data_IF_931644770743
#
_entry.id   IF_931644770743
#
_cell.length_a   1.000
_cell.length_b   1.000
_cell.length_c   1.000
_cell.angle_alpha   90.00
_cell.angle_beta   90.00
_cell.angle_gamma   90.00
#
_symmetry.space_group_name_H-M   'P 1'
#
loop_
_entity.id
_entity.type
_entity.pdbx_description
1 polymer ?
#
# COMPACT_ATOMS: atom_id res chain seq x y z
N UNK A 1 -92.84 -16.13 -25.17
CA UNK A 1 -91.47 -15.25 -25.63
C UNK A 1 -90.65 -14.60 -24.96
N UNK A 2 -89.88 -15.14 -24.52
CA UNK A 2 -89.01 -14.97 -23.17
C UNK A 2 -87.15 -15.47 -23.87
N UNK A 3 -86.61 -14.12 -23.82
CA UNK A 3 -85.19 -14.60 -24.19
C UNK A 3 -84.64 -14.39 -22.86
N UNK A 4 -83.88 -15.45 -22.73
CA UNK A 4 -82.69 -15.23 -21.60
C UNK A 4 -81.51 -14.94 -22.26
N UNK A 5 -80.89 -13.93 -21.50
CA UNK A 5 -79.60 -13.67 -22.42
C UNK A 5 -78.17 -13.69 -20.62
N UNK A 6 -77.85 -14.99 -21.13
CA UNK A 6 -76.55 -14.96 -20.28
C UNK A 6 -75.55 -14.32 -20.52
N UNK A 7 -75.07 -13.68 -19.12
CA UNK A 7 -73.64 -13.27 -19.23
C UNK A 7 -72.66 -13.94 -18.66
N UNK A 8 -71.74 -14.22 -19.74
CA UNK A 8 -70.32 -14.96 -18.90
C UNK A 8 -69.32 -14.21 -18.67
N UNK A 9 -69.08 -14.10 -17.46
CA UNK A 9 -68.31 -12.97 -16.38
C UNK A 9 -66.69 -13.85 -16.50
N UNK A 10 -65.92 -13.69 -17.59
CA UNK A 10 -64.71 -13.72 -18.02
C UNK A 10 -63.98 -13.37 -16.80
N UNK A 11 -63.14 -14.09 -15.27
CA UNK A 11 -62.51 -13.82 -14.93
C UNK A 11 -60.88 -14.10 -15.37
N UNK A 12 -60.34 -12.75 -15.61
CA UNK A 12 -58.80 -12.49 -16.16
C UNK A 12 -57.73 -12.76 -14.90
N UNK A 13 -57.39 -14.02 -14.84
CA UNK A 13 -56.23 -14.20 -13.33
C UNK A 13 -54.77 -13.86 -14.22
N UNK A 14 -54.80 -12.58 -13.61
CA UNK A 14 -53.46 -12.08 -13.87
C UNK A 14 -52.60 -12.44 -13.09
N UNK A 15 -51.36 -13.50 -13.57
CA UNK A 15 -50.26 -14.03 -13.11
C UNK A 15 -49.08 -12.89 -13.22
N UNK A 16 -49.11 -12.22 -12.05
CA UNK A 16 -47.96 -11.44 -11.89
C UNK A 16 -46.81 -12.33 -11.59
N UNK A 17 -45.98 -12.34 -12.91
CA UNK A 17 -44.99 -13.03 -12.07
C UNK A 17 -43.69 -12.54 -11.54
N UNK A 18 -43.66 -12.74 -10.29
CA UNK A 18 -42.51 -12.15 -9.87
C UNK A 18 -41.53 -13.19 -10.32
N UNK A 19 -40.71 -12.02 -11.23
CA UNK A 19 -39.13 -12.47 -11.56
C UNK A 19 -38.47 -11.99 -9.88
N UNK A 20 -38.16 -13.30 -9.67
CA UNK A 20 -37.35 -13.39 -8.32
C UNK A 20 -36.27 -13.06 -9.25
N UNK A 21 -35.42 -12.07 -9.06
CA UNK A 21 -33.79 -12.11 -9.32
C UNK A 21 -33.04 -13.00 -9.08
N UNK A 22 -32.28 -14.28 -9.74
CA UNK A 22 -31.81 -15.43 -9.35
C UNK A 22 -30.35 -14.62 -8.89
N UNK A 23 -29.80 -15.00 -7.93
CA UNK A 23 -28.79 -14.40 -7.86
C UNK A 23 -27.75 -14.94 -8.87
N UNK A 24 -27.18 -14.46 -9.14
CA UNK A 24 -26.33 -14.96 -10.33
C UNK A 24 -25.39 -15.29 -9.93
N UNK A 25 -25.49 -17.23 -10.24
CA UNK A 25 -24.61 -17.94 -9.30
C UNK A 25 -22.74 -17.67 -9.33
N UNK A 26 -21.91 -17.53 -8.83
CA UNK A 26 -20.19 -17.28 -8.44
C UNK A 26 -19.80 -18.27 -9.74
N UNK A 27 -18.98 -17.56 -10.49
CA UNK A 27 -18.51 -18.75 -12.08
C UNK A 27 -17.25 -19.06 -11.21
N UNK A 28 -16.76 -20.38 -11.21
CA UNK A 28 -15.22 -20.99 -11.29
C UNK A 28 -14.30 -19.91 -11.74
N UNK A 29 -13.22 -19.74 -10.61
CA UNK A 29 -12.21 -18.64 -11.13
C UNK A 29 -11.26 -18.85 -10.63
N UNK A 30 -9.91 -19.16 -11.28
CA UNK A 30 -8.58 -19.27 -10.91
C UNK A 30 -7.80 -18.28 -11.38
N UNK A 31 -7.18 -17.65 -10.15
CA UNK A 31 -6.75 -16.10 -9.83
C UNK A 31 -5.35 -15.70 -9.74
N UNK A 32 -4.57 -15.11 -10.12
CA UNK A 32 -2.90 -15.13 -9.56
C UNK A 32 -2.84 -13.82 -9.22
N UNK A 33 -2.08 -13.88 -8.00
CA UNK A 33 -1.32 -12.76 -7.26
C UNK A 33 -0.10 -12.83 -6.77
N UNK A 34 0.73 -11.83 -7.55
CA UNK A 34 2.22 -11.50 -7.51
C UNK A 34 2.41 -10.75 -6.54
N UNK A 35 4.15 -10.53 -5.37
CA UNK A 35 4.74 -9.64 -4.79
C UNK A 35 5.78 -10.14 -4.74
N UNK A 36 6.68 -8.84 -4.43
CA UNK A 36 7.79 -8.72 -4.35
C UNK A 36 9.09 -9.48 -3.25
N UNK A 37 7.89 -9.45 -2.03
CA UNK A 37 8.37 -10.05 -0.93
C UNK A 37 8.48 -11.06 -0.43
N UNK A 38 8.94 -11.82 0.64
CA UNK A 38 9.40 -12.68 1.24
C UNK A 38 8.23 -13.29 1.95
N UNK A 39 8.07 -14.96 2.08
CA UNK A 39 6.63 -15.59 2.36
C UNK A 39 6.53 -14.69 4.13
N UNK A 40 7.28 -14.50 4.97
CA UNK A 40 7.04 -14.01 6.28
C UNK A 40 6.53 -12.97 6.25
N UNK A 41 6.21 -11.63 5.62
CA UNK A 41 6.03 -10.78 4.96
C UNK A 41 4.25 -10.23 4.92
N UNK A 42 3.93 -9.24 5.39
CA UNK A 42 2.23 -8.81 5.61
C UNK A 42 1.59 -8.72 3.96
N UNK A 43 2.57 -8.42 3.01
CA UNK A 43 1.98 -9.30 1.59
C UNK A 43 1.36 -10.23 1.42
N UNK A 44 2.39 -11.52 2.21
CA UNK A 44 2.19 -12.85 1.68
C UNK A 44 1.10 -13.47 2.84
N UNK A 45 1.25 -12.95 3.91
CA UNK A 45 0.00 -13.61 4.59
C UNK A 45 -1.28 -12.93 4.71
N UNK A 46 -1.29 -12.41 4.27
CA UNK A 46 -2.95 -11.24 3.69
C UNK A 46 -3.13 -11.89 2.07
N UNK A 47 -2.17 -12.36 1.39
CA UNK A 47 -2.84 -12.96 0.28
C UNK A 47 -3.11 -14.49 0.34
N UNK A 48 -2.62 -14.81 1.85
CA UNK A 48 -2.85 -16.42 2.03
C UNK A 48 -4.20 -16.14 2.54
N UNK A 49 -4.35 -15.20 4.08
CA UNK A 49 -5.58 -14.77 3.92
C UNK A 49 -6.98 -14.60 2.85
N UNK A 50 -6.80 -13.75 1.95
CA UNK A 50 -7.43 -13.74 0.84
C UNK A 50 -7.39 -15.06 -0.02
N UNK A 51 -6.72 -16.03 -0.04
CA UNK A 51 -6.79 -16.81 -0.93
C UNK A 51 -8.10 -17.48 -0.42
N UNK A 52 -8.00 -18.54 1.35
CA UNK A 52 -8.87 -18.73 2.40
C UNK A 52 -10.13 -17.92 1.91
N UNK A 53 -10.23 -16.91 2.31
CA UNK A 53 -11.70 -16.54 1.95
C UNK A 53 -12.57 -16.86 0.56
N UNK A 54 -11.62 -16.39 0.04
CA UNK A 54 -11.96 -16.64 -2.02
C UNK A 54 -12.64 -18.47 -1.60
N UNK A 55 -11.76 -18.99 -1.63
CA UNK A 55 -12.36 -20.35 -1.21
C UNK A 55 -13.49 -20.54 -0.23
N UNK A 56 -13.28 -20.14 0.80
CA UNK A 56 -14.18 -20.37 1.79
C UNK A 56 -15.72 -19.82 1.17
N UNK A 57 -15.99 -18.52 0.96
CA UNK A 57 -17.05 -17.59 0.19
C UNK A 57 -17.56 -17.87 -0.74
N UNK A 58 -16.81 -18.67 -1.64
CA UNK A 58 -17.07 -19.23 -2.93
C UNK A 58 -17.04 -20.74 -2.95
N UNK A 59 -17.40 -21.83 -2.26
CA UNK A 59 -17.99 -23.09 -2.06
C UNK A 59 -16.64 -23.65 -2.74
N UNK A 60 -15.75 -23.00 -2.68
CA UNK A 60 -14.26 -23.86 -3.44
C UNK A 60 -14.28 -23.23 -5.00
N UNK A 61 -15.16 -22.19 -5.32
CA UNK A 61 -15.37 -22.22 -7.10
C UNK A 61 -14.17 -21.26 -7.66
N UNK A 62 -13.75 -20.23 -5.98
CA UNK A 62 -12.89 -19.46 -6.53
C UNK A 62 -11.14 -19.80 -5.94
N UNK A 63 -10.26 -19.83 -6.88
CA UNK A 63 -8.98 -20.50 -6.04
C UNK A 63 -7.93 -19.37 -6.53
N UNK A 64 -7.40 -18.79 -5.43
CA UNK A 64 -5.73 -17.74 -5.81
C UNK A 64 -4.93 -18.71 -5.66
N UNK A 65 -3.66 -18.55 -6.23
CA UNK A 65 -2.48 -18.86 -6.80
C UNK A 65 -1.45 -17.68 -5.90
N UNK A 66 -0.80 -17.77 -5.31
CA UNK A 66 0.29 -16.78 -4.70
C UNK A 66 1.73 -17.33 -5.15
N UNK A 67 2.13 -15.77 -5.75
CA UNK A 67 3.51 -15.32 -6.06
C UNK A 67 4.83 -15.12 -5.74
N UNK A 68 5.24 -15.32 -4.61
CA UNK A 68 5.96 -14.45 -3.58
C UNK A 68 7.28 -14.12 -3.96
N UNK A 69 8.15 -13.25 -3.15
CA UNK A 69 9.45 -13.13 -4.16
C UNK A 69 10.08 -12.86 -5.28
N UNK A 70 8.76 -11.64 -6.04
CA UNK A 70 9.17 -11.65 -7.30
C UNK A 70 9.24 -12.42 -8.12
N UNK A 71 8.69 -13.46 -7.79
CA UNK A 71 8.53 -15.14 -8.89
C UNK A 71 7.86 -14.34 -10.22
N UNK A 72 7.22 -13.14 -10.59
CA UNK A 72 6.31 -13.01 -11.54
C UNK A 72 7.08 -11.17 -12.14
N UNK A 73 7.94 -11.18 -11.28
CA UNK A 73 8.98 -9.61 -12.15
C UNK A 73 8.69 -8.96 -10.62
N UNK A 74 9.19 -7.82 -11.18
CA UNK A 74 9.16 -6.69 -9.98
C UNK A 74 7.91 -6.01 -9.90
N UNK A 75 7.85 -4.80 -9.06
CA UNK A 75 6.54 -4.22 -8.83
C UNK A 75 6.27 -3.72 -10.11
N UNK A 76 6.75 -2.81 -11.14
CA UNK A 76 6.59 -2.76 -12.57
C UNK A 76 6.00 -3.38 -13.30
N UNK A 77 6.75 -4.55 -13.32
CA UNK A 77 6.44 -5.31 -14.05
C UNK A 77 5.04 -6.04 -13.87
N UNK A 78 4.58 -6.38 -12.25
CA UNK A 78 3.64 -6.66 -11.82
C UNK A 78 1.76 -6.05 -12.17
N UNK A 79 2.49 -4.44 -12.17
CA UNK A 79 1.17 -3.58 -12.58
C UNK A 79 0.58 -3.30 -14.07
N UNK A 80 1.77 -3.87 -15.03
CA UNK A 80 2.12 -3.68 -16.68
C UNK A 80 1.45 -5.32 -16.69
N UNK A 81 1.95 -6.67 -16.08
CA UNK A 81 0.68 -8.04 -16.13
C UNK A 81 -0.43 -7.63 -15.71
N UNK A 82 -0.91 -6.93 -14.76
CA UNK A 82 -2.17 -6.49 -14.08
C UNK A 82 -3.03 -5.63 -15.59
N UNK A 83 -2.31 -5.01 -16.77
CA UNK A 83 -3.04 -4.12 -17.48
C UNK A 83 -3.31 -5.03 -19.02
N UNK A 84 -2.07 -5.71 -18.69
CA UNK A 84 -2.14 -6.67 -19.67
C UNK A 84 -3.13 -8.14 -19.29
N UNK A 85 -3.76 -8.40 -18.42
CA UNK A 85 -4.67 -9.27 -17.87
C UNK A 85 -4.15 -10.55 -17.54
N UNK A 86 -2.84 -10.66 -17.52
CA UNK A 86 -1.92 -12.11 -17.28
C UNK A 86 -1.20 -12.31 -15.72
N UNK A 87 -1.95 -11.38 -14.72
CA UNK A 87 -2.17 -11.38 -13.23
C UNK A 87 -3.24 -10.75 -13.19
N UNK A 88 -3.86 -11.17 -11.77
CA UNK A 88 -5.29 -10.68 -11.58
C UNK A 88 -5.06 -9.40 -10.14
N UNK A 89 -4.16 -10.10 -9.17
CA UNK A 89 -3.95 -8.87 -8.08
C UNK A 89 -2.84 -9.22 -8.09
N UNK A 90 -1.94 -7.72 -7.24
CA UNK A 90 -0.39 -7.61 -6.31
C UNK A 90 -0.82 -6.47 -5.86
N UNK A 91 0.22 -6.88 -4.50
CA UNK A 91 0.89 -5.97 -4.03
C UNK A 91 1.95 -4.78 -4.13
N UNK A 92 1.62 -3.90 -4.07
CA UNK A 92 2.70 -2.71 -4.60
C UNK A 92 3.02 -1.57 -3.74
N UNK A 93 4.10 -1.48 -3.80
CA UNK A 93 4.48 0.25 -2.34
C UNK A 93 3.79 1.09 -4.02
N UNK A 94 3.20 2.36 -3.04
CA UNK A 94 2.66 3.92 -3.70
C UNK A 94 3.58 3.84 -4.73
N UNK A 95 4.90 4.35 -4.52
CA UNK A 95 5.72 4.88 -5.22
C UNK A 95 6.11 3.89 -6.94
N UNK A 96 5.97 2.67 -6.95
CA UNK A 96 5.27 1.74 -8.05
C UNK A 96 4.21 2.21 -8.50
N UNK A 97 3.19 2.58 -7.87
CA UNK A 97 1.76 3.34 -8.72
C UNK A 97 1.84 4.44 -9.27
N UNK A 98 2.46 4.94 -8.13
CA UNK A 98 2.92 6.76 -8.61
C UNK A 98 3.55 7.12 -10.67
N UNK A 99 4.40 6.13 -10.81
CA UNK A 99 5.00 5.40 -12.33
C UNK A 99 3.57 5.59 -13.12
N UNK A 100 2.29 4.97 -13.11
CA UNK A 100 1.32 4.88 -13.53
C UNK A 100 -0.16 5.87 -13.12
N UNK A 101 -0.42 6.42 -12.13
CA UNK A 101 -1.37 7.22 -10.98
C UNK A 101 -0.38 8.46 -10.82
N UNK A 102 -0.03 9.65 -11.37
CA UNK A 102 0.83 10.32 -10.74
C UNK A 102 0.31 10.58 -9.14
N UNK A 103 -1.00 10.72 -8.59
CA UNK A 103 -1.70 11.32 -7.54
C UNK A 103 -0.87 10.65 -6.36
N UNK A 104 -0.44 8.97 -6.48
CA UNK A 104 0.24 8.51 -5.73
C UNK A 104 1.79 8.88 -4.92
N UNK A 105 2.02 9.88 -5.68
CA UNK A 105 3.14 10.88 -5.43
C UNK A 105 2.95 11.50 -3.97
N UNK A 106 1.86 11.71 -3.35
CA UNK A 106 1.29 12.09 -2.35
C UNK A 106 2.32 11.26 -0.98
N UNK A 107 1.90 10.05 -1.33
CA UNK A 107 2.63 9.41 0.07
C UNK A 107 4.34 8.87 -0.12
N UNK A 108 4.82 9.39 -1.28
CA UNK A 108 6.17 9.37 -0.98
C UNK A 108 6.56 10.62 -0.49
N UNK A 109 5.99 11.29 -0.67
CA UNK A 109 6.71 13.11 0.14
C UNK A 109 7.10 12.86 1.59
N UNK A 110 7.95 13.61 2.04
CA UNK A 110 8.56 13.05 3.30
C UNK A 110 7.30 14.31 4.15
N UNK A 111 6.80 13.61 5.51
CA UNK A 111 6.66 14.28 6.26
C UNK A 111 5.42 14.84 5.94
N UNK A 112 4.50 13.75 5.02
CA UNK A 112 2.84 14.44 4.91
C UNK A 112 2.47 13.70 5.90
N UNK A 113 2.80 12.42 6.31
CA UNK A 113 2.51 12.27 7.53
C UNK A 113 3.49 11.83 8.75
N UNK A 114 3.14 11.96 9.73
CA UNK A 114 3.59 12.26 10.97
C UNK A 114 3.78 11.02 12.00
N UNK A 115 3.03 10.17 12.06
CA UNK A 115 3.19 8.70 12.66
C UNK A 115 2.25 7.75 11.95
N UNK A 116 1.65 6.41 12.22
CA UNK A 116 0.94 5.10 11.78
C UNK A 116 -0.01 5.75 11.97
N UNK A 117 -0.70 6.12 13.77
CA UNK A 117 -2.09 7.15 13.90
C UNK A 117 -2.80 7.54 13.16
N UNK A 118 -1.65 8.43 12.52
CA UNK A 118 -1.97 9.68 11.79
C UNK A 118 -2.58 9.23 10.22
N UNK A 119 -1.48 8.66 9.78
CA UNK A 119 -2.30 7.71 8.45
C UNK A 119 -3.77 6.85 8.51
N UNK A 120 -3.77 6.63 9.69
CA UNK A 120 -5.05 5.65 9.68
C UNK A 120 -6.17 6.61 10.29
N UNK A 121 -5.68 7.53 10.97
CA UNK A 121 -6.73 9.07 10.89
C UNK A 121 -7.35 9.67 9.48
N UNK A 122 -6.18 9.62 8.51
CA UNK A 122 -5.99 10.30 7.30
C UNK A 122 -7.12 9.57 6.51
N UNK A 123 -6.64 8.26 6.40
CA UNK A 123 -7.20 7.47 5.34
C UNK A 123 -9.30 6.37 6.09
N UNK A 124 -8.87 6.66 7.56
CA UNK A 124 -10.80 6.58 7.71
C UNK A 124 -11.44 7.77 8.13
N UNK A 125 -10.92 9.39 7.97
CA UNK A 125 -11.90 10.86 7.59
C UNK A 125 -11.79 10.99 7.16
N UNK A 126 -10.79 11.36 6.20
CA UNK A 126 -11.11 12.35 4.58
C UNK A 126 -11.15 11.35 3.30
N UNK A 127 -11.90 12.13 2.25
CA UNK A 127 -11.81 11.87 0.70
C UNK A 127 -10.95 11.00 -0.18
N UNK A 128 -10.61 9.68 -0.01
CA UNK A 128 -9.34 9.15 -1.25
C UNK A 128 -10.13 8.50 -2.25
N UNK A 129 -11.28 8.86 -2.27
CA UNK A 129 -11.88 8.13 -3.86
C UNK A 129 -11.52 8.81 -4.96
N UNK A 130 -10.78 9.77 -5.48
CA UNK A 130 -10.31 10.41 -6.64
C UNK A 130 -9.10 9.35 -6.57
N UNK A 131 -8.53 8.86 -6.04
CA UNK A 131 -7.38 7.77 -5.96
C UNK A 131 -7.76 6.38 -6.95
N UNK A 132 -9.54 5.84 -6.50
CA UNK A 132 -9.69 4.87 -6.88
C UNK A 132 -10.29 5.48 -8.27
N UNK A 133 -10.58 6.52 -8.38
CA UNK A 133 -11.13 7.30 -9.98
C UNK A 133 -10.27 7.37 -10.95
N UNK A 134 -9.52 7.98 -10.34
CA UNK A 134 -7.83 7.78 -11.45
C UNK A 134 -7.16 6.43 -11.51
N UNK A 135 -6.79 5.58 -10.98
CA UNK A 135 -6.53 3.99 -10.49
C UNK A 135 -7.85 3.43 -11.39
N UNK A 136 -8.63 3.51 -11.78
CA UNK A 136 -9.47 3.17 -12.59
C UNK A 136 -9.45 3.51 -13.81
N UNK A 137 -8.94 4.69 -14.13
CA UNK A 137 -8.79 5.66 -15.51
C UNK A 137 -7.74 5.32 -15.96
N UNK A 138 -6.65 4.67 -15.39
CA UNK A 138 -5.54 4.32 -15.83
C UNK A 138 -5.61 2.73 -16.39
N UNK A 139 -7.01 1.77 -15.92
CA UNK A 139 -6.87 0.62 -16.43
C UNK A 139 -6.89 -0.25 -14.65
N UNK A 140 -6.48 0.03 -13.58
CA UNK A 140 -6.48 -0.68 -12.20
C UNK A 140 -8.04 -0.54 -11.46
N UNK A 141 -8.09 -1.56 -10.83
CA UNK A 141 -9.22 -1.45 -10.08
C UNK A 141 -8.35 -1.44 -8.71
N UNK A 142 -8.05 -0.33 -7.82
CA UNK A 142 -8.02 -0.32 -6.66
C UNK A 142 -8.57 -0.82 -5.87
N UNK A 143 -8.11 -2.04 -4.79
CA UNK A 143 -8.93 -2.90 -3.77
C UNK A 143 -8.83 -1.91 -2.33
N UNK A 144 -8.03 -0.78 -2.47
CA UNK A 144 -7.65 -0.51 -1.35
C UNK A 144 -6.02 -0.18 -0.86
N UNK A 145 -5.76 0.58 -0.14
CA UNK A 145 -4.92 1.71 0.03
C UNK A 145 -4.41 1.05 1.72
N UNK A 146 -3.13 0.18 2.20
CA UNK A 146 -2.53 -0.22 3.41
C UNK A 146 -1.11 -0.30 3.51
N UNK A 147 -1.32 -0.88 4.98
CA UNK A 147 0.44 -0.59 5.29
C UNK A 147 0.42 0.72 6.05
N UNK A 148 0.03 1.26 6.99
CA UNK A 148 0.46 2.07 7.49
C UNK A 148 1.39 1.88 8.71
N UNK A 149 2.72 2.45 8.46
CA UNK A 149 4.15 2.47 8.06
C UNK A 149 4.46 3.39 7.93
N UNK A 150 6.18 3.46 8.73
CA UNK A 150 7.06 4.53 8.26
C UNK A 150 8.66 3.57 7.96
N UNK A 151 9.05 4.35 6.92
CA UNK A 151 10.72 4.40 6.23
C UNK A 151 11.66 4.81 7.54
N UNK A 152 12.39 4.09 8.40
CA UNK A 152 13.61 4.90 9.64
C UNK A 152 14.58 4.39 9.23
N UNK A 153 15.39 6.05 9.18
CA UNK A 153 16.87 5.91 8.79
C UNK A 153 17.64 4.92 9.77
N UNK A 154 18.46 4.11 9.48
CA UNK A 154 19.52 3.40 9.94
C UNK A 154 20.82 3.83 9.39
N UNK A 155 22.01 4.15 10.44
CA UNK A 155 23.37 4.06 9.91
C UNK A 155 24.38 3.90 11.20
N UNK A 156 25.96 3.85 10.46
CA UNK A 156 26.95 3.28 11.15
C UNK A 156 27.58 4.05 11.84
N UNK A 157 27.20 5.80 11.85
CA UNK A 157 28.22 7.24 11.91
C UNK A 157 28.03 7.70 13.19
N UNK A 158 26.65 7.74 13.39
CA UNK A 158 25.57 8.68 14.70
C UNK A 158 24.44 8.17 14.87
N UNK A 159 23.95 8.97 16.00
CA UNK A 159 22.37 9.00 16.70
C UNK A 159 21.95 10.37 15.30
N UNK A 160 21.19 10.49 14.99
CA UNK A 160 20.32 11.51 14.21
C UNK A 160 19.15 11.98 15.46
N UNK A 161 19.18 13.43 15.34
CA UNK A 161 19.02 14.20 16.48
C UNK A 161 18.35 15.83 15.80
N UNK A 162 18.85 16.38 14.56
CA UNK A 162 18.32 17.27 13.48
C UNK A 162 18.61 16.85 12.24
N UNK A 163 18.22 17.82 11.26
CA UNK A 163 18.08 17.42 9.90
C UNK A 163 19.75 17.42 9.62
N UNK A 164 20.92 18.44 10.26
CA UNK A 164 22.16 18.56 10.54
C UNK A 164 23.42 17.21 10.67
N UNK A 165 22.33 16.57 11.44
CA UNK A 165 22.99 15.23 11.42
C UNK A 165 22.92 14.39 10.16
N UNK A 166 22.52 14.89 9.00
CA UNK A 166 22.63 13.54 8.24
C UNK A 166 23.70 13.78 6.82
N UNK A 167 24.20 15.22 7.47
CA UNK A 167 25.86 15.61 6.96
C UNK A 167 26.51 14.69 6.93
N UNK A 168 27.31 14.25 5.60
CA UNK A 168 28.11 13.58 5.10
C UNK A 168 28.10 12.03 5.05
N UNK A 169 26.74 11.43 5.49
CA UNK A 169 26.49 10.04 5.75
C UNK A 169 25.90 9.89 4.21
N UNK A 170 26.30 9.07 3.43
CA UNK A 170 26.15 8.05 2.30
C UNK A 170 24.95 7.02 2.80
N UNK A 171 23.77 7.75 2.18
CA UNK A 171 22.69 6.85 2.57
C UNK A 171 22.21 6.34 1.70
N UNK A 172 21.61 5.13 1.62
CA UNK A 172 21.08 4.42 0.48
C UNK A 172 19.50 4.32 0.36
N UNK A 173 18.75 4.75 -0.56
CA UNK A 173 17.57 5.21 -0.80
C UNK A 173 16.86 3.81 -2.04
N UNK A 174 15.73 3.43 -2.04
CA UNK A 174 15.22 3.09 -2.91
C UNK A 174 15.20 4.13 -4.11
N UNK A 175 15.11 3.40 -5.91
CA UNK A 175 15.28 4.03 -6.67
C UNK A 175 14.04 5.54 -7.16
N UNK A 176 13.43 6.01 -5.99
CA UNK A 176 12.46 6.64 -6.14
C UNK A 176 13.43 8.33 -5.66
N UNK A 177 12.17 9.59 -6.50
CA UNK A 177 12.98 10.54 -7.18
C UNK A 177 12.74 11.50 -5.54
N UNK A 178 11.52 11.27 -5.49
CA UNK A 178 10.75 11.91 -4.14
C UNK A 178 11.85 11.71 -2.58
N UNK A 179 12.11 10.35 -2.57
CA UNK A 179 13.08 9.95 -1.64
C UNK A 179 14.91 9.86 -1.68
N UNK A 180 15.42 10.30 -2.83
CA UNK A 180 16.74 10.58 -3.48
C UNK A 180 16.50 11.91 -3.06
N UNK A 181 15.69 13.03 -3.15
CA UNK A 181 15.49 14.68 -2.87
C UNK A 181 15.58 14.71 -1.65
N UNK A 182 14.95 13.83 -0.79
CA UNK A 182 14.81 14.23 0.92
C UNK A 182 15.76 13.53 1.49
N UNK A 183 16.84 12.73 0.81
CA UNK A 183 17.74 13.11 1.98
C UNK A 183 19.03 13.84 1.70
N UNK A 184 18.95 14.21 0.26
CA UNK A 184 19.82 15.14 -0.53
C UNK A 184 19.55 16.47 0.42
N UNK A 185 18.19 16.99 0.70
CA UNK A 185 17.82 17.94 1.30
C UNK A 185 18.09 17.64 2.62
N UNK A 186 18.35 16.45 3.67
CA UNK A 186 18.50 16.65 4.57
C UNK A 186 20.46 16.71 4.72
N UNK A 187 21.20 16.66 3.57
CA UNK A 187 21.93 16.92 3.77
C UNK A 187 23.45 16.01 3.42
N UNK A 188 22.49 14.34 2.86
CA UNK A 188 22.98 13.21 2.52
C UNK A 188 23.39 13.45 1.50
N UNK A 189 24.86 12.51 1.27
CA UNK A 189 25.33 11.60 0.25
C UNK A 189 24.36 10.68 -0.31
N UNK A 190 23.39 10.39 -1.21
CA UNK A 190 22.59 9.91 -2.05
C UNK A 190 22.78 8.73 -2.76
N UNK A 191 22.75 7.23 -2.13
CA UNK A 191 23.02 6.30 -3.74
C UNK A 191 21.40 5.35 -3.89
N UNK A 192 21.61 4.76 -5.12
CA UNK A 192 20.33 4.03 -4.92
C UNK A 192 21.04 2.66 -5.52
N UNK A 193 21.18 1.53 -4.99
CA UNK A 193 21.22 0.03 -4.98
C UNK A 193 19.75 -0.53 -5.08
N UNK A 194 20.08 -1.96 -5.31
CA UNK A 194 19.01 -2.80 -5.27
C UNK A 194 18.73 -3.22 -3.83
N UNK A 195 17.58 -3.99 -2.88
CA UNK A 195 17.07 -3.97 -1.89
C UNK A 195 18.14 -5.37 -1.60
N UNK A 196 18.34 -6.14 -2.59
CA UNK A 196 19.09 -6.99 -2.85
C UNK A 196 20.58 -7.33 -2.63
N UNK A 197 21.32 -6.12 -2.99
CA UNK A 197 22.13 -5.88 -2.44
C UNK A 197 22.60 -4.99 -1.48
N UNK A 198 21.80 -4.76 -0.72
CA UNK A 198 21.97 -3.76 0.28
C UNK A 198 22.72 -3.85 1.56
N UNK A 199 22.35 -5.15 1.92
CA UNK A 199 23.29 -5.52 2.76
C UNK A 199 24.60 -6.11 3.01
N UNK A 200 25.29 -6.44 1.37
CA UNK A 200 26.67 -5.82 1.20
C UNK A 200 27.40 -4.67 0.90
N UNK A 201 26.24 -3.83 0.43
CA UNK A 201 27.15 -2.57 0.34
C UNK A 201 27.11 -1.95 1.51
N UNK A 202 25.85 -1.83 2.92
CA UNK A 202 26.26 -1.43 4.19
C UNK A 202 27.43 -2.65 5.13
N UNK A 203 27.36 -3.81 4.47
CA UNK A 203 28.83 -4.61 5.30
C UNK A 203 30.13 -3.99 5.29
N UNK A 204 30.12 -3.25 3.44
CA UNK A 204 31.24 -2.92 3.13
C UNK A 204 31.73 -1.76 2.91
N UNK A 205 30.69 -0.89 3.73
CA UNK A 205 31.06 0.62 3.81
C UNK A 205 30.62 1.36 2.16
N UNK A 206 30.24 0.79 1.55
CA UNK A 206 29.85 1.26 0.38
C UNK A 206 28.80 2.51 0.33
N UNK A 207 27.82 2.21 1.00
CA UNK A 207 26.97 3.18 2.18
C UNK A 207 26.98 3.04 3.48
N UNK A 208 26.80 4.40 4.54
CA UNK A 208 26.92 4.00 5.67
C UNK A 208 25.43 3.44 6.35
N UNK A 209 24.43 4.42 5.30
CA UNK A 209 23.33 4.11 6.42
C UNK A 209 22.04 3.90 4.66
N UNK A 210 20.69 3.33 5.61
CA UNK A 210 19.94 3.02 4.71
C UNK A 210 18.42 3.56 5.32
N UNK A 211 17.14 3.27 4.73
CA UNK A 211 15.90 3.77 5.46
C UNK A 211 14.72 2.47 4.87
N UNK A 212 14.17 1.91 5.79
CA UNK A 212 13.36 1.15 5.63
C UNK A 212 11.98 0.76 6.45
N UNK A 213 11.06 0.48 6.60
CA UNK A 213 10.18 -0.07 7.58
C UNK A 213 11.03 -0.85 8.51
N UNK A 214 10.87 -1.15 9.96
CA UNK A 214 11.23 -1.45 11.06
C UNK A 214 10.85 -3.37 10.74
N UNK A 215 10.58 -3.99 10.28
CA UNK A 215 9.92 -5.12 9.78
C UNK A 215 11.33 -5.54 8.79
N UNK A 216 11.10 -4.57 7.82
CA UNK A 216 12.57 -4.92 7.30
C UNK A 216 13.87 -5.24 6.85
N UNK A 217 13.57 -3.92 8.55
CA UNK A 217 15.31 -3.57 8.68
C UNK A 217 15.73 -5.02 9.70
N UNK A 218 14.26 -5.55 10.21
CA UNK A 218 15.01 -6.62 11.07
C UNK A 218 15.05 -7.53 10.34
N UNK A 219 14.13 -8.21 9.60
CA UNK A 219 14.27 -9.25 8.70
C UNK A 219 15.28 -9.67 7.94
N UNK A 220 16.02 -8.48 7.36
CA UNK A 220 17.23 -8.47 6.50
C UNK A 220 18.25 -8.32 7.45
N UNK A 221 18.29 -8.15 8.59
CA UNK A 221 19.24 -8.58 9.85
C UNK A 221 20.30 -7.45 9.61
N UNK A 222 19.89 -6.30 9.47
CA UNK A 222 20.51 -4.66 9.04
C UNK A 222 21.40 -4.34 10.51
N UNK A 223 20.81 -4.49 11.13
CA UNK A 223 21.39 -4.79 13.28
C UNK A 223 22.48 -4.94 12.95
N UNK A 224 22.76 -6.01 12.12
CA UNK A 224 23.97 -6.91 12.33
C UNK A 224 25.39 -5.77 11.54
N UNK A 225 25.14 -5.04 10.38
CA UNK A 225 25.68 -4.38 9.65
C UNK A 225 25.40 -2.87 10.63
N UNK A 226 24.23 -2.50 10.73
CA UNK A 226 24.36 -0.89 11.58
C UNK A 226 24.33 -1.22 13.05
N UNK A 227 24.36 0.78 13.37
CA UNK A 227 24.82 0.55 14.96
C UNK A 227 23.81 1.59 15.14
N UNK A 228 23.19 2.32 14.31
CA UNK A 228 22.17 3.57 14.91
C UNK A 228 20.42 3.43 14.10
N UNK A 229 19.77 3.26 14.98
CA UNK A 229 17.96 3.72 14.25
C UNK A 229 17.66 4.59 15.44
N UNK A 230 17.44 5.60 14.13
CA UNK A 230 16.51 6.99 14.64
C UNK A 230 15.42 6.35 13.73
N UNK A 231 13.50 6.84 15.30
CA UNK A 231 12.68 6.56 14.95
C UNK A 231 12.66 8.13 14.63
N UNK A 232 12.68 8.32 13.32
CA UNK A 232 12.58 9.53 12.46
C UNK A 232 11.13 9.04 11.21
N UNK A 233 9.82 9.24 11.21
CA UNK A 233 9.32 9.19 10.17
C UNK A 233 9.25 9.66 8.81
N UNK A 234 10.42 9.65 8.37
CA UNK A 234 10.61 10.66 7.05
C UNK A 234 9.35 10.60 5.96
N UNK A 235 9.32 9.08 5.64
CA UNK A 235 8.72 8.98 4.50
C UNK A 235 7.49 7.67 4.90
N UNK A 236 6.46 7.62 4.25
CA UNK A 236 4.89 6.61 4.66
C UNK A 236 5.66 5.77 3.61
N UNK A 237 5.40 4.50 4.64
CA UNK A 237 5.84 2.98 3.58
C UNK A 237 4.40 2.24 3.49
N UNK A 238 3.68 3.17 2.46
CA UNK A 238 2.25 2.80 1.93
C UNK A 238 2.21 1.82 1.06
N UNK A 239 1.19 0.45 0.70
CA UNK A 239 1.15 -0.39 -0.13
C UNK A 239 -0.28 -0.13 -0.76
N UNK A 240 -0.73 -0.64 -1.89
CA UNK A 240 -1.70 -0.89 -2.41
C UNK A 240 -2.07 -2.27 -2.89
N UNK A 241 -3.21 -2.80 -2.62
CA UNK A 241 -4.01 -4.00 -3.20
C UNK A 241 -4.63 -3.61 -4.45
N UNK A 242 -4.22 -4.13 -5.65
CA UNK A 242 -4.52 -3.88 -7.18
C UNK A 242 -5.39 -5.02 -7.69
N UNK A 243 -6.08 -5.30 -8.20
CA UNK A 243 -6.46 -5.87 -9.29
C UNK A 243 -6.68 -5.13 -10.76
N UNK A 244 -6.23 -6.38 -11.75
CA UNK A 244 -7.07 -6.15 -12.81
C UNK A 244 -8.06 -5.67 -13.25
N UNK A 245 -8.26 -3.85 -13.80
CA UNK A 245 -9.68 -3.94 -14.10
C UNK A 245 -10.15 -4.47 -15.12
N UNK A 246 -9.59 -5.36 -15.85
CA UNK A 246 -10.16 -6.28 -16.90
C UNK A 246 -10.77 -7.50 -16.35
N UNK A 247 -10.54 -7.87 -15.23
CA UNK A 247 -10.68 -9.04 -14.63
C UNK A 247 -11.96 -8.90 -14.05
N UNK A 248 -11.73 -7.79 -13.25
CA UNK A 248 -13.05 -6.94 -12.10
C UNK A 248 -14.24 -7.15 -12.93
N UNK A 249 -13.84 -6.13 -14.16
CA UNK A 249 -15.03 -5.60 -15.26
C UNK A 249 -15.70 -6.73 -15.61
N UNK A 250 -15.08 -7.56 -15.85
CA UNK A 250 -15.69 -9.39 -16.75
C UNK A 250 -16.41 -10.25 -15.55
N UNK A 251 -16.57 -9.55 -14.22
CA UNK A 251 -16.98 -10.46 -12.85
C UNK A 251 -18.52 -9.53 -12.90
N UNK A 252 -19.78 -10.85 -12.53
CA UNK A 252 -20.99 -10.11 -12.43
C UNK A 252 -21.20 -8.87 -10.81
N UNK A 253 -22.05 -8.42 -11.29
CA UNK A 253 -21.82 -6.83 -9.51
C UNK A 253 -22.12 -7.93 -8.25
N UNK A 254 -22.63 -8.99 -8.28
CA UNK A 254 -22.61 -9.92 -7.11
C UNK A 254 -21.03 -10.73 -6.69
N UNK A 255 -20.38 -10.75 -7.73
CA UNK A 255 -18.72 -11.52 -7.79
C UNK A 255 -17.76 -10.20 -7.42
N UNK A 256 -18.38 -9.21 -8.07
CA UNK A 256 -17.85 -7.83 -8.09
C UNK A 256 -18.03 -7.12 -6.47
N UNK A 257 -19.11 -7.33 -5.74
CA UNK A 257 -19.54 -6.92 -4.31
C UNK A 257 -18.39 -8.03 -3.02
N UNK A 258 -18.76 -9.17 -3.94
CA UNK A 258 -17.83 -10.49 -2.58
C UNK A 258 -16.59 -9.91 -2.65
N UNK A 259 -15.65 -9.73 -4.45
CA UNK A 259 -14.12 -9.22 -4.22
C UNK A 259 -14.13 -7.96 -3.36
N UNK A 260 -14.53 -7.11 -3.56
CA UNK A 260 -14.27 -5.46 -2.79
C UNK A 260 -14.19 -5.78 -1.67
N UNK A 261 -15.66 -6.89 -0.72
CA UNK A 261 -15.71 -7.08 0.53
C UNK A 261 -14.53 -8.09 1.15
N UNK A 262 -13.89 -8.76 0.34
CA UNK A 262 -12.95 -10.25 0.88
C UNK A 262 -11.52 -8.70 0.72
N UNK A 263 -11.22 -8.23 -0.36
CA UNK A 263 -10.18 -7.42 -0.56
C UNK A 263 -10.22 -6.25 0.76
N UNK A 264 -11.71 -5.97 0.84
CA UNK A 264 -11.22 -4.90 2.32
C UNK A 264 -10.85 -5.49 3.51
N UNK A 265 -11.26 -6.77 3.77
CA UNK A 265 -10.67 -7.65 4.93
C UNK A 265 -8.99 -7.84 4.49
N UNK A 266 -8.86 -8.15 3.76
CA UNK A 266 -7.54 -8.89 3.13
C UNK A 266 -6.33 -7.58 3.47
N UNK A 267 -6.93 -6.08 3.57
CA UNK A 267 -6.31 -4.88 3.58
C UNK A 267 -6.20 -4.86 4.97
N UNK A 268 -7.08 -4.99 5.89
CA UNK A 268 -7.66 -4.80 7.18
C UNK A 268 -6.30 -5.91 8.18
N UNK A 269 -6.44 -6.97 7.50
CA UNK A 269 -5.23 -8.64 7.79
C UNK A 269 -3.64 -7.15 7.54
N UNK A 270 -3.69 -6.92 6.57
CA UNK A 270 -2.25 -6.74 6.28
C UNK A 270 -1.79 -5.59 7.02
N UNK A 271 -2.83 -4.73 7.30
CA UNK A 271 -2.25 -3.44 7.95
C UNK A 271 -2.17 -3.98 9.94
N UNK A 272 -2.99 -5.05 10.44
CA UNK A 272 -2.69 -5.50 11.38
C UNK A 272 -1.48 -6.61 11.95
N UNK A 273 -1.48 -7.08 10.38
CA UNK A 273 -0.03 -7.99 10.54
C UNK A 273 1.29 -6.75 10.55
N UNK A 274 1.44 -5.72 9.77
CA UNK A 274 2.45 -4.95 9.68
C UNK A 274 2.29 -3.75 10.68
N UNK A 275 1.88 -4.07 11.57
CA UNK A 275 1.65 -2.97 13.04
C UNK A 275 2.47 -4.50 14.44
N UNK A 276 1.86 -5.25 14.25
CA UNK A 276 2.28 -6.51 15.00
C UNK A 276 3.88 -6.78 14.68
N UNK A 277 4.25 -6.93 13.23
CA UNK A 277 5.42 -6.98 13.08
C UNK A 277 6.64 -6.18 13.28
N UNK A 278 6.00 -4.92 12.86
CA UNK A 278 6.98 -3.59 13.34
C UNK A 278 7.44 -3.51 14.95
N UNK A 279 6.08 -3.66 15.64
CA UNK A 279 6.49 -3.71 16.80
C UNK A 279 7.45 -4.69 17.98
N UNK A 280 7.32 -5.77 16.80
CA UNK A 280 8.31 -6.94 17.30
C UNK A 280 9.57 -6.92 16.62
N UNK A 281 10.17 -6.52 15.53
CA UNK A 281 10.97 -5.95 14.87
C UNK A 281 11.98 -4.82 15.73
N UNK A 282 11.15 -4.20 16.20
CA UNK A 282 12.12 -2.99 17.08
C UNK A 282 13.02 -3.65 18.14
N UNK A 283 11.44 -3.77 18.93
CA UNK A 283 11.81 -5.01 20.10
C UNK A 283 12.80 -5.93 20.17
N UNK A 284 13.22 -6.99 18.90
CA UNK A 284 14.57 -7.60 18.63
C UNK A 284 15.69 -7.06 18.60
N UNK A 285 15.54 -6.21 17.40
CA UNK A 285 16.85 -5.51 17.46
C UNK A 285 17.27 -4.52 18.24
N UNK A 286 16.46 -4.19 19.16
CA UNK A 286 16.96 -3.46 20.36
C UNK A 286 17.40 -4.87 21.13
N UNK A 287 16.63 -5.61 21.76
CA UNK A 287 17.20 -6.63 22.15
C UNK A 287 18.60 -7.59 22.08
N UNK A 288 18.83 -7.32 19.94
CA UNK A 288 20.22 -7.76 20.19
C UNK A 288 21.46 -6.53 19.84
N UNK A 289 20.82 -5.29 20.83
CA UNK A 289 21.92 -4.03 21.35
C UNK A 289 21.56 -3.12 20.05
N UNK A 290 21.20 -2.87 19.01
CA UNK A 290 20.50 -1.77 18.12
C UNK A 290 20.71 -0.66 19.18
N UNK A 291 21.34 0.78 18.36
CA UNK A 291 21.45 1.56 19.22
C UNK A 291 20.13 2.58 19.00
N UNK A 292 19.29 2.88 19.74
CA UNK A 292 17.60 3.78 19.03
C UNK A 292 17.34 4.52 19.66
N UNK A 293 16.98 5.82 18.93
CA UNK A 293 16.99 7.12 19.48
C UNK A 293 15.26 7.56 18.49
N UNK A 294 14.42 8.30 19.60
CA UNK A 294 13.64 8.88 19.41
C UNK A 294 13.28 10.10 19.00
N UNK A 295 12.85 11.06 18.00
CA UNK A 295 12.65 12.40 17.56
C UNK A 295 11.66 13.00 18.43
N UNK A 296 11.93 13.89 19.39
CA UNK A 296 10.46 14.95 19.93
C UNK A 296 10.47 16.01 18.79
N UNK A 297 11.42 16.34 18.39
CA UNK A 297 10.89 18.00 17.17
C UNK A 297 10.80 17.28 16.09
N UNK A 298 10.42 17.69 14.80
CA UNK A 298 10.50 17.60 14.34
C UNK A 298 10.94 18.48 13.14
N UNK A 299 10.60 19.46 13.29
CA UNK A 299 10.42 21.13 12.78
C UNK A 299 11.96 21.08 11.82
N UNK A 300 13.26 21.03 12.71
CA UNK A 300 14.43 20.97 11.26
C UNK A 300 13.94 20.18 10.41
N UNK A 301 13.47 19.30 10.30
CA UNK A 301 14.14 18.04 9.66
C UNK A 301 12.69 18.26 8.07
N UNK A 302 11.13 18.63 8.64
CA UNK A 302 10.12 19.28 8.15
C UNK A 302 10.40 20.11 7.41
N UNK A 303 11.39 22.03 7.98
CA UNK A 303 12.22 22.78 7.07
C UNK A 303 12.90 22.33 6.11
N UNK A 304 13.82 21.45 6.76
CA UNK A 304 15.14 21.29 5.72
C UNK A 304 14.33 20.56 4.08
N UNK A 305 13.56 19.30 4.28
CA UNK A 305 12.44 19.14 3.13
C UNK A 305 11.77 19.78 2.67
N UNK A 306 11.10 20.83 2.94
CA UNK A 306 10.03 21.98 2.80
C UNK A 306 10.35 21.91 0.72
N UNK A 307 11.33 22.02 0.43
CA UNK A 307 11.45 22.26 -1.37
C UNK A 307 10.93 20.48 -1.76
N UNK A 308 11.06 19.62 -1.33
CA UNK A 308 10.90 18.59 -2.29
C UNK A 308 9.39 18.36 -2.09
N UNK A 309 8.82 18.49 -0.76
CA UNK A 309 7.16 18.86 -1.00
C UNK A 309 6.88 19.71 -2.13
N UNK A 310 7.26 20.97 -1.74
CA UNK A 310 7.06 22.04 -2.82
C UNK A 310 7.31 21.13 -4.23
N UNK A 311 8.99 21.02 -4.84
CA UNK A 311 9.02 20.24 -5.99
C UNK A 311 7.83 19.24 -6.57
N UNK A 312 6.82 18.28 -5.53
CA UNK A 312 6.80 17.15 -6.22
C UNK A 312 5.06 17.32 -6.47
N UNK A 313 4.35 18.34 -5.31
CA UNK A 313 3.12 18.97 -5.42
C UNK A 313 2.89 19.76 -6.78
N UNK A 314 3.86 20.55 -7.01
CA UNK A 314 3.62 21.55 -8.26
C UNK A 314 2.75 20.88 -9.30
N UNK A 315 2.92 19.55 -9.61
CA UNK A 315 3.34 18.92 -11.44
C UNK A 315 1.41 18.01 -10.63
N UNK A 316 1.09 17.97 -9.74
CA UNK A 316 0.02 17.38 -9.17
C UNK A 316 -1.48 18.17 -8.89
N UNK A 317 -2.19 17.19 -9.32
CA UNK A 317 -3.24 17.68 -9.81
C UNK A 317 -3.79 18.77 -8.45
N UNK A 318 -4.83 19.66 -8.43
CA UNK A 318 -4.89 20.71 -7.12
C UNK A 318 -5.70 20.13 -6.12
N UNK A 319 -6.70 18.92 -6.74
CA UNK A 319 -7.02 17.84 -5.30
C UNK A 319 -6.27 17.50 -4.52
N UNK A 320 -5.04 17.06 -4.76
CA UNK A 320 -4.04 16.61 -4.63
C UNK A 320 -2.95 17.42 -2.86
N UNK A 321 -3.25 18.35 -3.44
CA UNK A 321 -2.74 19.33 -2.56
C UNK A 321 -3.46 20.36 -1.42
N UNK A 322 -4.73 20.17 -1.92
CA UNK A 322 -6.07 20.51 -1.35
C UNK A 322 -5.75 19.17 0.12
N UNK A 323 -6.21 17.62 -0.87
CA UNK A 323 -5.94 16.72 0.18
C UNK A 323 -4.52 16.70 1.31
N UNK A 324 -3.58 17.00 0.46
CA UNK A 324 -2.18 17.32 1.57
C UNK A 324 -2.69 18.17 2.68
N UNK A 325 -2.87 19.51 2.42
CA UNK A 325 -3.41 20.64 3.61
C UNK A 325 -4.53 19.84 4.56
N UNK A 326 -5.42 18.98 4.07
CA UNK A 326 -6.49 18.43 5.19
C UNK A 326 -5.71 17.82 6.25
N UNK A 327 -4.66 16.63 5.85
CA UNK A 327 -3.83 15.72 6.13
C UNK A 327 -3.09 16.23 7.34
N UNK A 328 -2.37 17.38 6.88
CA UNK A 328 -1.36 18.53 7.81
C UNK A 328 -2.33 19.23 9.11
N UNK A 329 -4.34 19.24 8.79
CA UNK A 329 -4.64 20.03 9.99
C UNK A 329 -5.33 18.90 10.84
N UNK A 330 -5.47 17.52 10.50
CA UNK A 330 -5.42 16.01 11.50
C UNK A 330 -4.84 16.05 12.89
N UNK A 331 -5.80 15.93 13.95
CA UNK A 331 -5.34 16.09 15.46
C UNK A 331 -4.35 15.65 15.82
N UNK A 332 -3.84 14.57 15.03
CA UNK A 332 -3.03 13.10 15.29
C UNK A 332 -2.09 13.72 14.15
N UNK A 333 -2.03 14.97 13.40
CA UNK A 333 -0.27 15.68 12.73
C UNK A 333 0.09 16.33 14.00
N UNK A 334 -0.18 16.30 14.88
CA UNK A 334 0.42 17.68 16.38
C UNK A 334 0.27 16.64 17.53
#
# INVERSE_FOLDING_TARGET
MSYFRSVALGAAMSLAGVAGAAAQEVQERTMTLGHVVAEQFPYHTSAMFMKEKMAEETDGKWTLEVHPSGAMGGERDALDALLLGTMDFTWVHTAAMASFVPSFELFNMPFVFHSPEHIEEALSTLDFSKFYEEADAAGFKLIGIGSPAFRYPMNNIRPIETAADFEDIKMRTMGVSAHIDTYEALGSQVASTSFAELYGALQTGTVDGNENALSALNAMRFNEVQEYLTLLPTVANIAVLVMSKSTYDAMSAEEQALIDEIGKQTVEKNNSDYASMDAEALEAMKQEGLKVNEIDDLSSFVEATAPVREKYSQDLEPWVRDLMAEIQELPSAK
#
